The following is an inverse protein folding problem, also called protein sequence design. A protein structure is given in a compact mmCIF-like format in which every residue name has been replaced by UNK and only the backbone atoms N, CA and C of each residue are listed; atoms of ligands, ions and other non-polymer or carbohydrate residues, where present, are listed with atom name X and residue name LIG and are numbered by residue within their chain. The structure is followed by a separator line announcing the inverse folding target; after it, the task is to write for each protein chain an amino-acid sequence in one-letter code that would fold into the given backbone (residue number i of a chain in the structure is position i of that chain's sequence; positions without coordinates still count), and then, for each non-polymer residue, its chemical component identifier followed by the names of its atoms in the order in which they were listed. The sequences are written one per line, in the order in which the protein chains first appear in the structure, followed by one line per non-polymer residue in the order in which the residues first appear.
data_IF_622214821926
#
_entry.id   IF_622214821926
#
_cell.length_a   1.000
_cell.length_b   1.000
_cell.length_c   1.000
_cell.angle_alpha   90.00
_cell.angle_beta   90.00
_cell.angle_gamma   90.00
#
_symmetry.space_group_name_H-M   'P 1'
#
loop_
_entity.id
_entity.type
_entity.pdbx_description
1 polymer ?
#
# COMPACT_ATOMS: atom_id res chain seq x y z
N UNK A 1 -32.84 2.65 -7.16
CA UNK A 1 -33.62 2.26 -6.62
C UNK A 1 -34.21 1.01 -7.20
N UNK A 2 -33.64 -0.45 -6.81
CA UNK A 2 -33.58 -1.85 -7.29
C UNK A 2 -33.46 -2.65 -6.06
N UNK A 3 -33.11 -2.39 -5.19
CA UNK A 3 -33.00 -3.49 -3.72
C UNK A 3 -33.70 -3.90 -2.98
N UNK A 4 -34.45 -2.22 -2.85
CA UNK A 4 -35.54 -2.46 -1.95
C UNK A 4 -36.88 -3.60 -2.26
N UNK A 5 -36.84 -4.20 -3.04
CA UNK A 5 -37.76 -5.38 -3.81
C UNK A 5 -37.42 -6.86 -3.70
N UNK A 6 -36.19 -7.52 -3.05
CA UNK A 6 -35.39 -8.51 -3.02
C UNK A 6 -35.33 -9.16 -1.52
N UNK A 7 -35.47 -7.99 -0.37
CA UNK A 7 -35.44 -8.90 1.19
C UNK A 7 -34.04 -9.18 1.43
N UNK A 8 -32.79 -9.25 0.22
CA UNK A 8 -31.45 -9.20 0.61
C UNK A 8 -31.14 -8.56 2.41
N UNK A 9 -31.97 -9.22 3.43
CA UNK A 9 -31.17 -8.99 4.69
C UNK A 9 -29.44 -8.97 4.80
N UNK A 10 -29.07 -7.17 4.88
CA UNK A 10 -27.98 -7.44 4.78
C UNK A 10 -27.42 -7.95 6.40
N UNK A 11 -26.52 -8.75 5.45
CA UNK A 11 -26.12 -9.77 7.01
C UNK A 11 -24.11 -9.47 7.20
N UNK A 12 -24.04 -9.44 8.43
CA UNK A 12 -22.89 -9.20 9.00
C UNK A 12 -21.52 -9.52 7.65
N UNK A 13 -22.18 -10.83 7.13
CA UNK A 13 -21.09 -11.74 6.24
C UNK A 13 -21.06 -10.74 5.10
N UNK A 14 -21.87 -9.78 4.33
CA UNK A 14 -21.67 -8.49 3.38
C UNK A 14 -20.47 -7.93 3.83
N UNK A 15 -20.09 -7.62 4.78
CA UNK A 15 -18.88 -6.66 5.63
C UNK A 15 -17.52 -7.21 5.22
N UNK A 16 -17.51 -9.12 4.95
CA UNK A 16 -16.31 -9.66 4.84
C UNK A 16 -15.86 -9.75 2.78
N UNK A 17 -16.73 -9.31 2.50
CA UNK A 17 -16.60 -9.33 0.87
C UNK A 17 -15.64 -8.20 1.21
N UNK A 18 -15.29 -7.12 1.90
CA UNK A 18 -14.68 -6.03 1.23
C UNK A 18 -13.00 -6.40 1.14
N UNK A 19 -12.91 -8.10 1.65
CA UNK A 19 -11.61 -8.37 1.75
C UNK A 19 -11.29 -9.23 0.21
N UNK A 20 -12.12 -9.32 -0.77
CA UNK A 20 -11.97 -9.86 -1.64
C UNK A 20 -11.81 -8.52 -2.99
N UNK A 21 -12.10 -7.61 -2.72
CA UNK A 21 -12.10 -6.11 -2.91
C UNK A 21 -10.54 -6.23 -3.41
N UNK A 22 -9.90 -5.64 -5.16
CA UNK A 22 -9.09 -5.80 -5.58
C UNK A 22 -8.67 -4.50 -6.82
N UNK A 23 -8.57 -4.01 -7.21
CA UNK A 23 -8.17 -3.01 -8.67
C UNK A 23 -8.33 -4.12 -9.56
N UNK A 24 -8.95 -4.58 -10.61
CA UNK A 24 -9.15 -5.84 -11.53
C UNK A 24 -8.45 -4.92 -12.99
N UNK A 25 -8.21 -5.83 -13.79
CA UNK A 25 -7.45 -5.95 -14.70
C UNK A 25 -8.01 -4.92 -16.13
N UNK A 26 -7.78 -3.98 -16.49
CA UNK A 26 -8.44 -2.55 -16.66
C UNK A 26 -9.37 -1.76 -16.27
N UNK A 27 -9.46 -1.77 -15.13
CA UNK A 27 -10.60 -1.14 -14.15
C UNK A 27 -9.90 0.25 -13.95
N UNK A 28 -10.67 1.31 -13.90
CA UNK A 28 -10.02 2.78 -13.71
C UNK A 28 -10.23 2.65 -12.32
N UNK A 29 -9.28 3.36 -12.00
CA UNK A 29 -9.18 3.52 -10.13
C UNK A 29 -10.20 4.11 -9.53
N UNK A 30 -10.95 4.94 -10.79
CA UNK A 30 -11.89 5.62 -9.89
C UNK A 30 -13.28 4.83 -10.00
N UNK A 31 -13.38 3.50 -10.63
CA UNK A 31 -14.43 2.44 -10.71
C UNK A 31 -14.09 1.32 -9.36
N UNK A 32 -12.97 1.17 -8.88
CA UNK A 32 -12.57 0.42 -7.92
C UNK A 32 -13.25 1.68 -6.56
N UNK A 33 -12.84 3.07 -6.67
CA UNK A 33 -13.17 3.37 -5.57
C UNK A 33 -14.49 3.69 -5.32
N UNK A 34 -15.55 3.83 -6.70
CA UNK A 34 -17.24 3.63 -6.12
C UNK A 34 -17.68 2.25 -5.79
N UNK A 35 -16.92 1.29 -6.47
CA UNK A 35 -17.08 -0.10 -5.75
C UNK A 35 -16.93 -0.41 -4.42
N UNK A 36 -15.95 0.05 -3.94
CA UNK A 36 -15.23 0.35 -2.63
C UNK A 36 -16.15 1.06 -1.11
N UNK A 37 -16.88 2.32 -2.09
CA UNK A 37 -18.03 2.73 -1.52
C UNK A 37 -19.36 2.37 -1.10
N UNK A 38 -19.70 1.50 -2.44
CA UNK A 38 -20.57 0.88 -2.56
C UNK A 38 -21.19 -0.30 -1.44
N UNK A 39 -19.85 -0.82 -1.38
CA UNK A 39 -19.63 -2.00 -0.38
C UNK A 39 -19.81 -1.57 1.01
N UNK A 40 -19.16 -0.38 1.49
CA UNK A 40 -19.03 0.08 2.54
C UNK A 40 -20.63 0.65 2.93
N UNK A 41 -21.51 1.60 1.89
CA UNK A 41 -22.93 2.05 1.84
C UNK A 41 -23.60 0.66 2.15
N UNK A 42 -23.87 -0.41 1.38
CA UNK A 42 -24.51 -1.61 1.63
C UNK A 42 -24.14 -2.38 3.42
N UNK A 43 -23.02 -1.68 3.53
CA UNK A 43 -22.70 -2.61 5.37
C UNK A 43 -23.36 -1.56 6.18
N UNK A 44 -23.99 -0.14 6.24
CA UNK A 44 -24.22 0.78 6.64
C UNK A 44 -25.36 0.21 7.38
N UNK A 45 -25.72 0.22 8.69
CA UNK A 45 -26.56 -0.68 9.25
C UNK A 45 -28.07 0.11 9.62
N UNK A 46 -29.48 -0.48 8.94
CA UNK A 46 -30.37 0.39 9.30
C UNK A 46 -31.47 -0.36 10.53
N UNK A 47 -32.46 0.67 10.87
CA UNK A 47 -32.90 -0.60 11.72
C UNK A 47 -33.91 -1.77 11.36
N UNK A 48 -33.85 -1.29 9.71
CA UNK A 48 -34.75 -2.93 9.18
C UNK A 48 -33.59 -4.00 8.54
N UNK A 49 -32.30 -4.09 9.00
CA UNK A 49 -31.77 -4.83 8.87
C UNK A 49 -31.36 -6.22 9.73
N UNK A 50 -32.31 -5.66 10.62
CA UNK A 50 -32.71 -6.95 11.57
C UNK A 50 -31.18 -7.65 12.36
N UNK A 51 -30.06 -6.72 12.58
CA UNK A 51 -28.90 -7.25 13.00
C UNK A 51 -28.96 -6.29 13.85
N UNK A 52 -28.60 -6.73 15.20
CA UNK A 52 -27.81 -6.09 16.23
C UNK A 52 -26.44 -5.94 16.82
N UNK A 53 -25.88 -5.33 16.87
CA UNK A 53 -24.32 -4.32 17.30
C UNK A 53 -24.03 -4.79 18.88
N UNK A 54 -23.52 -5.13 19.30
CA UNK A 54 -23.14 -5.89 20.91
C UNK A 54 -24.49 -5.86 21.35
N UNK A 55 -25.34 -6.53 21.17
CA UNK A 55 -26.91 -6.96 21.42
C UNK A 55 -27.39 -6.06 21.83
N UNK A 56 -26.88 -4.60 21.16
CA UNK A 56 -28.35 -3.41 21.08
C UNK A 56 -29.11 -3.32 19.44
N UNK A 57 -30.10 -2.82 19.51
CA UNK A 57 -30.56 -2.16 18.35
C UNK A 57 -29.94 -1.19 18.00
N UNK A 58 -30.13 -1.42 16.33
CA UNK A 58 -29.23 -0.38 15.35
C UNK A 58 -30.05 0.86 15.36
N UNK A 59 -29.98 1.85 15.12
CA UNK A 59 -30.68 3.10 14.88
C UNK A 59 -29.80 3.51 13.49
N UNK A 60 -30.21 4.28 12.59
CA UNK A 60 -29.47 4.75 11.53
C UNK A 60 -28.62 5.14 11.17
N UNK A 61 -27.40 4.15 10.24
CA UNK A 61 -26.05 4.69 10.49
C UNK A 61 -25.27 5.60 9.23
N UNK A 62 -24.85 6.20 9.83
CA UNK A 62 -24.10 7.37 8.71
C UNK A 62 -22.39 7.12 8.27
N UNK A 63 -22.12 7.75 6.80
CA UNK A 63 -21.18 7.14 6.64
C UNK A 63 -20.50 8.08 7.68
N UNK A 64 -19.36 8.09 8.53
CA UNK A 64 -18.70 8.94 9.58
C UNK A 64 -17.18 9.71 8.47
N UNK A 65 -16.60 10.87 8.87
CA UNK A 65 -15.46 11.21 8.62
C UNK A 65 -14.14 10.46 8.76
N UNK A 66 -14.22 9.47 9.74
CA UNK A 66 -13.11 8.61 9.73
C UNK A 66 -13.88 7.34 8.78
N UNK A 67 -14.35 6.65 8.33
CA UNK A 67 -14.98 6.03 7.92
C UNK A 67 -14.67 6.41 6.39
N UNK A 68 -15.11 7.37 5.97
CA UNK A 68 -14.43 8.46 4.77
C UNK A 68 -12.93 8.36 4.47
N UNK A 69 -12.38 8.41 5.38
CA UNK A 69 -11.14 8.69 5.39
C UNK A 69 -10.01 7.58 5.34
N UNK A 70 -10.93 6.64 6.07
CA UNK A 70 -10.26 4.73 5.56
C UNK A 70 -10.68 4.04 4.76
N UNK A 71 -11.98 4.81 3.31
CA UNK A 71 -12.48 4.06 2.20
C UNK A 71 -10.99 4.35 1.56
N UNK A 72 -10.71 6.45 1.58
CA UNK A 72 -9.81 6.55 0.49
C UNK A 72 -8.40 5.64 1.01
N UNK A 73 -8.31 5.89 2.21
CA UNK A 73 -6.90 5.44 2.51
C UNK A 73 -6.39 3.19 1.79
N UNK A 74 -8.10 2.57 2.07
CA UNK A 74 -7.92 1.43 1.04
C UNK A 74 -7.90 1.77 -0.46
N UNK A 75 -8.89 2.42 -0.90
CA UNK A 75 -8.35 3.03 -1.95
C UNK A 75 -6.61 2.97 -2.81
N UNK A 76 -6.39 3.63 -1.97
CA UNK A 76 -4.78 3.99 -1.81
C UNK A 76 -3.77 2.80 -2.11
N UNK A 77 -4.23 2.01 -0.93
CA UNK A 77 -3.40 1.23 -0.78
C UNK A 77 -3.58 -0.29 -1.68
N UNK A 78 -5.32 0.16 -2.84
CA UNK A 78 -5.16 -1.61 -3.25
C UNK A 78 -5.34 -1.09 -4.76
N UNK A 79 -4.69 0.49 -5.07
CA UNK A 79 -4.10 0.81 -6.38
C UNK A 79 -2.59 0.22 -5.84
N UNK A 80 -1.82 0.96 -5.12
CA UNK A 80 -0.37 0.92 -5.10
C UNK A 80 -0.09 1.02 -3.22
N UNK A 81 0.26 -0.55 -2.67
CA UNK A 81 1.08 -0.23 -1.17
C UNK A 81 1.63 0.44 -0.98
N UNK A 82 2.45 1.56 -1.73
CA UNK A 82 3.42 2.63 -1.16
C UNK A 82 2.55 4.03 -1.51
N UNK A 83 1.67 3.91 -2.04
CA UNK A 83 0.91 5.17 -3.05
C UNK A 83 0.73 6.03 -1.50
N UNK A 84 0.26 5.45 -0.15
CA UNK A 84 0.01 6.13 0.86
C UNK A 84 0.76 7.13 1.40
N UNK A 85 2.34 6.48 1.34
CA UNK A 85 3.69 7.41 1.60
C UNK A 85 3.99 8.62 0.74
N UNK A 86 3.82 8.54 -0.57
CA UNK A 86 3.75 9.13 -1.50
C UNK A 86 2.94 10.61 -1.34
N UNK A 87 1.35 9.60 -0.85
CA UNK A 87 0.06 11.20 -0.90
C UNK A 87 0.83 11.63 0.10
N UNK A 88 0.90 11.42 1.93
CA UNK A 88 1.07 12.01 2.74
C UNK A 88 2.46 13.11 2.31
N UNK A 89 3.78 12.37 1.48
CA UNK A 89 4.84 13.71 1.37
C UNK A 89 4.39 14.79 0.69
N UNK A 90 3.19 14.22 -0.52
CA UNK A 90 2.98 15.44 -1.52
C UNK A 90 1.95 16.25 -0.86
N UNK A 91 1.24 15.69 -0.12
CA UNK A 91 -0.63 16.55 0.66
C UNK A 91 -0.18 16.56 1.68
N UNK A 92 1.01 16.50 2.32
CA UNK A 92 0.99 17.07 4.13
C UNK A 92 0.84 18.32 4.05
N UNK A 93 1.10 19.10 4.17
CA UNK A 93 0.62 20.76 4.10
C UNK A 93 -1.02 20.66 4.15
N UNK A 94 -1.40 20.61 3.37
CA UNK A 94 -3.18 20.31 3.04
C UNK A 94 -3.94 19.56 3.99
N UNK A 95 -3.02 18.72 4.56
CA UNK A 95 -3.99 17.04 5.27
C UNK A 95 -3.96 17.84 6.89
N UNK A 96 -3.28 19.27 6.83
CA UNK A 96 -3.38 19.86 8.33
C UNK A 96 -4.81 20.55 8.27
N UNK A 97 -5.63 21.20 7.44
CA UNK A 97 -7.15 21.18 7.48
C UNK A 97 -7.70 20.80 6.87
N UNK A 98 -7.58 19.62 6.39
CA UNK A 98 -8.41 18.91 5.70
C UNK A 98 -8.43 17.07 5.68
N UNK A 99 -9.32 16.94 5.69
CA UNK A 99 -9.27 15.37 5.81
C UNK A 99 -8.80 14.69 4.50
N UNK A 100 -8.38 13.34 4.48
CA UNK A 100 -8.25 12.79 3.26
C UNK A 100 -8.65 12.45 2.42
N UNK A 101 -10.23 12.06 2.68
CA UNK A 101 -11.44 12.19 2.12
C UNK A 101 -11.93 13.80 1.26
N UNK A 102 -11.28 14.23 2.36
CA UNK A 102 -11.82 15.49 1.12
C UNK A 102 -10.83 16.11 0.21
N UNK A 103 -9.95 15.61 0.33
CA UNK A 103 -8.54 16.14 -0.63
C UNK A 103 -8.72 14.88 -1.84
N UNK A 104 -9.72 13.53 -1.79
CA UNK A 104 -9.77 12.70 -2.46
C UNK A 104 -9.77 13.02 -4.25
N UNK A 105 -10.51 14.24 -4.80
CA UNK A 105 -10.70 14.96 -5.83
C UNK A 105 -9.52 15.07 -6.26
N UNK A 106 -8.81 16.04 -5.85
CA UNK A 106 -6.80 16.36 -5.74
C UNK A 106 -6.38 15.34 -5.81
N UNK A 107 -6.62 14.15 -5.42
CA UNK A 107 -5.16 13.03 -5.50
C UNK A 107 -5.96 12.34 -6.63
N UNK A 108 -7.13 12.51 -6.92
CA UNK A 108 -7.45 11.28 -8.09
C UNK A 108 -7.01 12.21 -9.43
N UNK A 109 -7.45 13.48 -9.69
CA UNK A 109 -6.47 13.92 -10.99
C UNK A 109 -5.23 13.75 -11.12
N UNK A 110 -4.37 13.55 -9.83
CA UNK A 110 -2.82 13.42 -10.50
C UNK A 110 -2.50 11.59 -10.21
N UNK A 111 -3.80 11.07 -10.17
CA UNK A 111 -2.99 9.59 -9.63
C UNK A 111 -2.41 8.74 -10.45
N UNK A 112 -2.60 9.05 -11.99
CA UNK A 112 -1.78 8.55 -12.92
C UNK A 112 -0.07 8.65 -12.87
N UNK A 113 0.01 9.89 -12.39
CA UNK A 113 1.40 10.62 -12.22
C UNK A 113 1.90 9.91 -11.22
N UNK A 114 1.32 10.15 -10.02
CA UNK A 114 1.75 9.23 -8.87
C UNK A 114 2.25 7.80 -8.93
N UNK A 115 1.17 6.99 -9.41
CA UNK A 115 1.32 5.65 -9.96
C UNK A 115 2.81 5.55 -10.59
N UNK A 116 2.57 6.33 -11.78
CA UNK A 116 3.72 6.37 -12.68
C UNK A 116 5.25 6.58 -12.24
N UNK A 117 4.99 7.64 -11.05
CA UNK A 117 6.42 7.87 -10.49
C UNK A 117 6.84 6.80 -9.65
N UNK A 118 6.09 6.24 -8.78
CA UNK A 118 6.30 5.07 -7.92
C UNK A 118 7.13 3.89 -9.28
N UNK A 119 6.53 3.50 -10.02
CA UNK A 119 7.33 2.55 -10.87
C UNK A 119 7.94 2.93 -11.81
N UNK A 120 8.42 4.16 -11.63
CA UNK A 120 10.02 4.78 -12.40
C UNK A 120 10.70 5.03 -11.13
N UNK A 121 11.03 4.43 -9.80
CA UNK A 121 11.94 4.30 -9.12
C UNK A 121 11.90 3.09 -9.15
N UNK A 122 11.43 2.26 -8.73
CA UNK A 122 11.40 0.59 -9.01
C UNK A 122 12.08 -0.10 -10.34
N UNK A 123 11.66 0.38 -11.43
CA UNK A 123 12.82 0.75 -12.55
C UNK A 123 14.11 0.90 -12.44
N UNK A 124 14.27 2.10 -11.75
CA UNK A 124 15.69 2.86 -11.43
C UNK A 124 16.44 2.02 -10.93
N UNK A 125 15.59 1.40 -10.01
CA UNK A 125 16.43 0.39 -8.70
C UNK A 125 17.27 -0.74 -9.21
N UNK A 126 15.93 -1.95 -10.14
CA UNK A 126 15.99 -2.61 -10.93
C UNK A 126 17.43 -2.77 -11.72
N UNK A 127 17.56 -1.32 -12.49
CA UNK A 127 18.13 -0.63 -13.40
C UNK A 127 19.57 -0.68 -12.87
N UNK A 128 19.77 -0.37 -11.56
CA UNK A 128 21.53 0.07 -11.19
C UNK A 128 21.71 -1.13 -10.65
N UNK A 129 20.95 -2.41 -10.05
CA UNK A 129 21.02 -3.20 -9.23
C UNK A 129 21.39 -4.25 -10.92
N UNK A 130 21.04 -4.17 -11.85
CA UNK A 130 21.32 -5.20 -13.13
C UNK A 130 22.83 -4.24 -13.75
N UNK A 131 23.51 -2.95 -13.01
CA UNK A 131 24.53 -2.79 -13.86
C UNK A 131 25.41 -3.18 -13.02
N UNK A 132 25.16 -3.88 -11.64
CA UNK A 132 26.41 -4.15 -10.67
C UNK A 132 27.37 -5.82 -11.09
N UNK A 133 26.80 -6.66 -11.94
CA UNK A 133 27.35 -7.53 -12.55
C UNK A 133 28.81 -7.28 -13.05
N UNK A 134 29.13 -6.45 -13.37
CA UNK A 134 30.79 -5.81 -14.13
C UNK A 134 31.50 -5.62 -12.86
N UNK A 135 31.84 -7.13 -11.91
CA UNK A 135 32.49 -7.27 -10.80
C UNK A 135 33.87 -6.92 -11.44
N UNK A 136 34.64 -6.19 -11.45
CA UNK A 136 36.36 -6.20 -12.20
C UNK A 136 37.16 -7.30 -11.63
N UNK A 137 37.93 -7.54 -12.40
CA UNK A 137 38.44 -8.87 -12.02
C UNK A 137 39.54 -8.29 -11.37
N UNK A 138 39.75 -8.45 -10.02
CA UNK A 138 40.15 -8.04 -8.85
C UNK A 138 42.09 -8.78 -9.43
N UNK A 139 42.65 -8.09 -9.82
CA UNK A 139 44.10 -7.87 -9.80
C UNK A 139 44.65 -8.84 -8.60
N UNK A 140 45.66 -10.00 -8.60
CA UNK A 140 45.96 -11.03 -7.27
C UNK A 140 46.64 -10.26 -6.74
N UNK A 141 46.12 -10.51 -5.46
CA UNK A 141 46.51 -9.55 -4.36
C UNK A 141 48.02 -10.19 -4.00
N UNK A 142 49.24 -9.63 -4.18
CA UNK A 142 50.12 -9.81 -4.08
C UNK A 142 50.61 -10.23 -2.10
N UNK A 143 50.41 -11.05 -2.12
CA UNK A 143 50.51 -11.77 -0.56
C UNK A 143 51.94 -11.64 0.14
N UNK A 144 51.17 -10.27 1.08
CA UNK A 144 52.52 -9.76 1.80
C UNK A 144 52.98 -10.55 2.62
N UNK A 145 53.93 -11.33 2.73
CA UNK A 145 54.82 -12.22 3.70
C UNK A 145 55.35 -11.58 4.94
N UNK A 146 55.14 -11.91 6.28
CA UNK A 146 55.33 -11.33 7.42
C UNK A 146 57.45 -11.61 7.77
N UNK A 147 57.67 -10.24 7.65
CA UNK A 147 58.85 -10.07 8.05
C UNK A 147 59.77 -11.08 9.10
N UNK A 148 58.66 -11.34 10.21
CA UNK A 148 59.29 -12.45 10.99
C UNK A 148 58.92 -13.62 10.91
N UNK A 149 58.10 -14.41 10.02
CA UNK A 149 58.22 -15.39 9.77
C UNK A 149 59.13 -16.24 8.53
N UNK A 150 59.69 -14.63 7.55
CA UNK A 150 60.81 -15.03 6.94
C UNK A 150 61.94 -15.43 7.51
N UNK A 151 62.24 -14.26 8.29
CA UNK A 151 63.22 -14.78 9.59
C UNK A 151 63.56 -15.85 10.17
N UNK A 152 62.26 -16.49 10.72
CA UNK A 152 61.84 -17.58 11.46
C UNK A 152 62.01 -18.90 10.93
N UNK A 153 62.18 -18.76 9.20
CA UNK A 153 61.70 -19.98 8.43
C UNK A 153 60.64 -20.83 8.43
N UNK A 154 59.63 -20.43 9.14
CA UNK A 154 58.42 -20.81 9.31
C UNK A 154 57.31 -20.81 8.10
N UNK A 155 56.41 -21.24 7.53
CA UNK A 155 55.00 -21.33 6.82
C UNK A 155 54.13 -20.39 7.66
N UNK A 156 54.07 -19.14 6.65
CA UNK A 156 53.43 -17.91 6.45
C UNK A 156 51.81 -18.07 6.76
N UNK A 157 51.55 -18.84 8.01
CA UNK A 157 50.10 -18.62 8.14
C UNK A 157 49.77 -18.15 9.49
N UNK A 158 49.48 -17.12 9.28
CA UNK A 158 49.33 -16.32 11.03
C UNK A 158 47.90 -15.57 10.20
N UNK A 159 46.29 -16.43 10.22
CA UNK A 159 45.49 -15.36 10.96
C UNK A 159 45.23 -15.10 11.97
N UNK A 160 45.40 -13.48 11.73
CA UNK A 160 44.68 -12.81 12.89
C UNK A 160 43.12 -12.82 12.96
N UNK A 161 42.36 -13.24 14.09
CA UNK A 161 40.82 -12.52 14.05
C UNK A 161 41.03 -11.49 14.15
#
# INVERSE_FOLDING_TARGET
MIRLHYGFQTSGSHFLDLNDIKLEVDERYEDLYQRLCAIIEDSLLTPESNITHHGATITEEELTPTLENFIVLTWLRLINPELPKLVKQRYGPELRPRTLASLKPEISQTLESLVSEINSDVTAMRASASFDQARPKSKPLRRKICPLCKEAKRPHMHFRS
#
